data_IF_327443300624
#
_entry.id   IF_327443300624
#
_cell.length_a   1.000
_cell.length_b   1.000
_cell.length_c   1.000
_cell.angle_alpha   90.00
_cell.angle_beta   90.00
_cell.angle_gamma   90.00
#
_symmetry.space_group_name_H-M   'P 1'
#
loop_
_entity.id
_entity.type
_entity.pdbx_description
1 polymer ?
#
# COMPACT_ATOMS: atom_id res chain seq x y z
N UNK A 1 15.00 10.57 -29.42
CA UNK A 1 13.93 11.01 -28.62
C UNK A 1 13.89 10.45 -27.22
N UNK A 2 13.43 11.09 -26.47
CA UNK A 2 13.51 10.87 -24.54
C UNK A 2 12.38 10.15 -24.52
N UNK A 3 12.61 8.97 -24.40
CA UNK A 3 11.63 8.15 -23.54
C UNK A 3 11.05 9.24 -22.48
N UNK A 4 9.90 9.19 -21.84
CA UNK A 4 9.34 9.79 -21.02
C UNK A 4 9.15 8.73 -20.09
N UNK A 5 9.71 9.20 -19.02
CA UNK A 5 10.04 8.56 -17.81
C UNK A 5 8.60 8.29 -17.31
N UNK A 6 8.02 6.73 -16.93
CA UNK A 6 6.90 6.68 -16.30
C UNK A 6 7.03 7.25 -14.91
N UNK A 7 5.64 7.93 -14.71
CA UNK A 7 5.12 9.02 -13.07
C UNK A 7 4.06 8.26 -12.90
N UNK A 8 3.40 8.51 -11.64
CA UNK A 8 2.64 8.59 -11.18
C UNK A 8 1.76 10.26 -11.20
N UNK A 9 0.50 10.28 -11.20
CA UNK A 9 0.15 11.68 -10.74
C UNK A 9 0.53 11.64 -8.98
N UNK A 10 1.16 12.90 -8.41
CA UNK A 10 0.90 13.22 -7.45
C UNK A 10 -0.43 14.07 -6.94
N UNK A 11 -1.43 13.29 -6.12
CA UNK A 11 -2.97 13.94 -5.65
C UNK A 11 -2.40 15.05 -4.22
N UNK A 12 -1.74 14.79 -3.26
CA UNK A 12 -1.71 15.48 -2.00
C UNK A 12 -0.06 15.29 -1.79
N UNK A 13 0.50 16.36 -1.58
CA UNK A 13 1.89 16.82 -0.77
C UNK A 13 1.81 17.60 -0.03
N UNK A 14 1.34 17.49 1.40
CA UNK A 14 1.70 18.84 2.62
C UNK A 14 2.63 18.11 3.71
N UNK A 15 3.13 19.41 4.25
CA UNK A 15 3.55 19.12 5.58
C UNK A 15 3.45 20.38 6.84
N UNK A 16 2.53 20.02 7.81
CA UNK A 16 2.67 21.29 8.63
C UNK A 16 3.75 22.57 8.89
N UNK A 17 4.76 21.96 8.83
CA UNK A 17 6.58 22.28 9.26
C UNK A 17 7.13 22.51 7.78
N UNK A 18 7.95 23.49 7.36
CA UNK A 18 9.00 24.13 6.66
C UNK A 18 10.13 22.53 6.85
N UNK A 19 10.49 22.27 7.73
CA UNK A 19 11.59 21.04 8.40
C UNK A 19 10.85 19.82 8.48
N UNK A 20 10.23 18.91 7.25
CA UNK A 20 9.78 17.80 7.69
C UNK A 20 10.85 16.63 8.19
N UNK A 21 10.66 15.89 9.15
CA UNK A 21 11.57 14.96 9.66
C UNK A 21 11.44 13.82 9.11
N UNK A 22 9.76 13.30 8.66
CA UNK A 22 9.77 11.57 8.10
C UNK A 22 8.29 12.39 6.56
N UNK A 23 8.73 11.66 5.68
CA UNK A 23 7.99 11.35 4.46
C UNK A 23 7.02 10.32 4.68
N UNK A 24 5.50 10.36 4.35
CA UNK A 24 4.67 9.21 4.80
C UNK A 24 4.00 9.41 3.00
N UNK A 25 4.35 7.88 2.84
CA UNK A 25 4.07 7.85 0.86
C UNK A 25 2.80 6.63 1.15
N UNK A 26 1.72 7.10 0.74
CA UNK A 26 0.05 6.15 0.75
C UNK A 26 -0.19 5.39 -0.43
N UNK A 27 -0.02 4.30 -0.55
CA UNK A 27 -0.47 3.81 -1.88
C UNK A 27 -1.64 2.49 -1.80
N UNK A 28 -2.59 3.34 -2.73
CA UNK A 28 -3.81 2.58 -2.57
C UNK A 28 -4.22 1.31 -2.98
N UNK A 29 -5.20 0.93 -2.90
CA UNK A 29 -5.76 -0.40 -2.84
C UNK A 29 -6.12 -0.68 -4.34
N UNK A 30 -6.71 -1.68 -4.73
CA UNK A 30 -7.39 -1.96 -6.48
C UNK A 30 -8.79 -1.08 -6.42
N UNK A 31 -9.05 -0.77 -7.90
CA UNK A 31 -10.52 -0.07 -7.73
C UNK A 31 -10.70 1.09 -7.30
N UNK A 32 -10.04 1.52 -6.82
CA UNK A 32 -9.43 2.62 -5.89
C UNK A 32 -8.46 3.94 -6.26
N UNK A 33 -8.42 5.27 -5.89
CA UNK A 33 -7.53 6.01 -6.04
C UNK A 33 -6.72 7.00 -4.76
N UNK A 34 -6.09 7.58 -4.76
CA UNK A 34 -5.62 8.74 -3.34
C UNK A 34 -7.06 8.83 -2.55
N UNK A 35 -8.04 9.09 -2.91
CA UNK A 35 -8.88 9.48 -2.06
C UNK A 35 -9.31 8.91 -1.14
N UNK A 36 -9.15 7.75 -1.35
CA UNK A 36 -9.52 6.19 0.10
C UNK A 36 -9.01 6.94 0.73
N UNK A 37 -7.34 7.38 1.00
CA UNK A 37 -6.72 7.68 2.13
C UNK A 37 -7.00 9.35 2.61
N UNK A 38 -8.11 10.39 2.06
CA UNK A 38 -8.55 11.40 2.33
C UNK A 38 -8.67 11.72 3.70
N UNK A 39 -9.44 10.77 4.18
CA UNK A 39 -10.13 10.83 5.87
C UNK A 39 -8.63 10.49 6.71
N UNK A 40 -7.72 9.54 6.31
CA UNK A 40 -6.67 9.19 7.03
C UNK A 40 -5.50 10.22 7.44
N UNK A 41 -5.63 10.93 6.28
CA UNK A 41 -4.46 12.16 5.99
C UNK A 41 -5.06 13.32 6.56
N UNK A 42 -6.32 13.73 6.29
CA UNK A 42 -7.08 14.55 7.26
C UNK A 42 -6.87 15.19 8.34
N UNK A 43 -7.01 13.39 9.15
CA UNK A 43 -7.05 13.13 10.43
C UNK A 43 -5.55 13.26 11.24
N UNK A 44 -4.46 12.82 10.14
CA UNK A 44 -3.22 12.93 10.59
C UNK A 44 -2.34 14.44 10.56
N UNK A 45 -2.99 15.20 9.66
CA UNK A 45 -2.58 16.00 9.60
C UNK A 45 -2.87 17.51 10.39
N UNK A 46 -3.84 17.25 11.28
CA UNK A 46 -4.81 17.89 12.26
C UNK A 46 -3.74 17.17 13.53
N UNK A 47 -2.81 16.23 13.07
CA UNK A 47 -2.42 15.53 14.70
C UNK A 47 -1.30 16.37 14.96
N UNK A 48 -1.31 17.34 16.14
CA UNK A 48 -0.09 18.36 16.55
C UNK A 48 0.94 17.49 16.51
N UNK A 49 1.38 16.02 16.96
CA UNK A 49 2.79 15.22 17.35
C UNK A 49 3.09 15.34 15.75
N UNK A 50 2.47 15.09 14.66
CA UNK A 50 3.29 14.82 13.47
C UNK A 50 2.90 16.19 12.36
N UNK A 51 2.93 17.10 13.22
CA UNK A 51 3.17 18.46 12.19
C UNK A 51 4.71 18.30 11.20
N UNK A 52 5.42 17.59 12.03
CA UNK A 52 6.81 17.54 10.84
C UNK A 52 7.03 16.18 9.94
N UNK A 53 5.60 15.87 9.73
CA UNK A 53 5.40 14.55 8.86
C UNK A 53 4.86 15.43 7.51
N UNK A 54 5.61 14.77 5.97
CA UNK A 54 4.91 15.38 5.00
C UNK A 54 4.10 13.82 4.77
N UNK A 55 3.39 14.39 4.35
CA UNK A 55 1.96 13.44 3.99
C UNK A 55 2.20 13.30 2.39
N UNK A 56 2.17 12.46 1.46
CA UNK A 56 2.35 11.76 -0.13
C UNK A 56 1.37 10.94 -0.49
N UNK A 57 0.47 11.20 -1.30
CA UNK A 57 -0.56 10.42 -1.54
C UNK A 57 -0.38 10.29 -3.63
N UNK A 58 -0.06 9.42 -3.87
CA UNK A 58 -0.29 9.28 -5.46
C UNK A 58 -1.50 8.46 -5.92
N UNK A 59 -1.92 9.01 -6.96
CA UNK A 59 -2.94 7.20 -7.81
C UNK A 59 -2.00 6.33 -8.73
N UNK A 60 -2.48 5.62 -8.29
CA UNK A 60 -1.02 4.18 -9.31
C UNK A 60 -1.76 4.50 -10.70
N UNK A 61 -0.56 3.84 -10.94
CA UNK A 61 -1.40 3.56 -12.90
C UNK A 61 -2.76 3.15 -13.50
N UNK A 62 -3.48 3.93 -14.24
CA UNK A 62 -4.72 2.96 -14.44
C UNK A 62 -5.73 4.05 -13.69
N UNK A 63 -5.54 4.44 -12.45
CA UNK A 63 -6.20 4.45 -11.23
C UNK A 63 -6.78 6.11 -11.07
N UNK A 64 -7.35 6.46 -11.03
CA UNK A 64 -7.84 8.09 -10.69
C UNK A 64 -7.33 8.86 -11.66
N UNK A 65 -6.57 9.99 -11.37
CA UNK A 65 -5.80 10.83 -12.49
C UNK A 65 -4.21 10.45 -12.76
N UNK A 66 -3.92 9.39 -12.86
CA UNK A 66 -2.50 8.73 -13.28
C UNK A 66 -3.15 8.69 -14.64
N UNK A 67 -1.81 7.97 -15.61
CA UNK A 67 -1.73 7.93 -16.91
C UNK A 67 -2.12 6.39 -17.10
N UNK A 68 -3.15 6.29 -18.38
CA UNK A 68 -3.81 5.60 -18.90
C UNK A 68 -3.41 4.86 -19.97
N UNK A 69 -2.75 3.93 -20.38
CA UNK A 69 -2.48 3.31 -21.75
C UNK A 69 -2.94 1.87 -22.26
N UNK A 70 -3.19 1.98 -23.28
CA UNK A 70 -3.25 0.30 -24.10
C UNK A 70 -1.74 -0.61 -23.26
N UNK A 71 -0.72 0.23 -23.78
CA UNK A 71 0.55 0.02 -23.67
C UNK A 71 1.15 -0.43 -22.72
N UNK A 72 0.30 -0.35 -21.61
CA UNK A 72 0.75 -0.74 -19.99
C UNK A 72 0.34 -1.96 -19.88
N UNK A 73 1.48 -2.75 -18.95
CA UNK A 73 0.63 -3.79 -18.45
C UNK A 73 -0.02 -3.95 -17.27
N UNK A 74 0.55 -3.08 -16.51
CA UNK A 74 -0.23 -2.87 -15.34
C UNK A 74 0.19 -3.78 -13.76
N UNK A 75 1.34 -4.35 -14.74
CA UNK A 75 1.83 -5.09 -13.50
C UNK A 75 2.84 -4.62 -12.35
N UNK A 76 3.74 -5.23 -11.76
CA UNK A 76 4.59 -4.69 -10.76
C UNK A 76 5.65 -4.13 -11.21
N UNK A 77 6.09 -4.54 -12.40
CA UNK A 77 7.19 -3.61 -13.41
C UNK A 77 6.86 -2.09 -13.31
N UNK A 78 5.69 -1.76 -14.20
CA UNK A 78 4.99 -0.67 -14.74
C UNK A 78 4.78 0.34 -13.19
N UNK A 79 4.28 -0.47 -12.21
CA UNK A 79 3.44 -0.04 -11.35
C UNK A 79 4.83 0.59 -10.21
N UNK A 80 5.83 0.19 -10.10
CA UNK A 80 7.07 -0.10 -9.26
C UNK A 80 7.83 1.29 -10.03
N UNK A 81 8.30 0.69 -10.99
CA UNK A 81 8.82 1.45 -12.31
C UNK A 81 8.50 3.38 -11.72
N UNK A 82 6.89 3.44 -12.46
CA UNK A 82 6.43 4.43 -11.98
C UNK A 82 6.48 5.36 -10.94
N UNK A 83 6.09 4.28 -9.57
CA UNK A 83 6.39 5.25 -8.14
C UNK A 83 7.80 5.30 -8.21
N UNK A 84 8.99 4.97 -8.16
CA UNK A 84 9.97 4.84 -7.83
C UNK A 84 10.48 6.36 -8.74
N UNK A 85 10.02 6.18 -9.96
CA UNK A 85 10.26 7.47 -10.19
C UNK A 85 9.59 9.06 -10.05
N UNK A 86 8.54 8.88 -9.44
CA UNK A 86 7.92 10.20 -8.73
C UNK A 86 7.89 9.99 -7.22
N UNK A 87 9.06 9.17 -6.85
CA UNK A 87 9.26 9.09 -5.61
C UNK A 87 10.75 9.91 -5.48
N UNK A 88 11.80 9.62 -6.74
CA UNK A 88 13.48 10.05 -6.94
C UNK A 88 12.67 11.71 -6.90
N UNK A 89 12.15 12.48 -7.90
CA UNK A 89 10.83 13.46 -8.01
C UNK A 89 10.79 14.36 -7.02
N UNK A 90 10.43 13.92 -5.69
CA UNK A 90 10.06 14.86 -4.71
C UNK A 90 11.60 14.94 -3.80
N UNK A 91 12.74 14.23 -4.39
CA UNK A 91 14.18 14.88 -3.58
C UNK A 91 14.14 14.63 -2.48
N UNK A 92 13.61 13.40 -1.46
CA UNK A 92 13.64 13.34 -0.50
C UNK A 92 14.80 13.25 0.41
N UNK A 93 15.34 14.20 1.57
CA UNK A 93 16.91 13.56 2.04
C UNK A 93 16.04 13.35 3.59
N UNK A 94 14.82 12.75 3.28
CA UNK A 94 14.56 12.18 4.78
C UNK A 94 14.06 11.19 5.22
N UNK A 95 14.14 10.03 5.85
CA UNK A 95 13.18 8.92 6.35
C UNK A 95 11.73 8.75 5.32
N UNK A 96 11.51 7.51 4.40
CA UNK A 96 9.86 7.46 4.39
C UNK A 96 10.00 6.37 4.48
N UNK A 97 8.38 6.50 5.20
CA UNK A 97 7.20 5.81 5.47
C UNK A 97 6.47 5.41 4.63
N UNK A 98 6.01 4.18 4.42
CA UNK A 98 5.43 3.58 3.04
C UNK A 98 4.13 2.91 3.83
N UNK A 99 2.79 3.64 3.51
CA UNK A 99 1.49 3.16 3.99
C UNK A 99 0.80 2.71 2.56
N UNK A 100 0.65 1.04 2.73
CA UNK A 100 -0.46 0.70 1.29
C UNK A 100 -1.15 0.06 2.02
N UNK A 101 -2.79 0.25 1.13
CA UNK A 101 -3.68 -0.80 1.82
C UNK A 101 -4.19 -1.70 0.63
N UNK A 102 -4.50 -2.74 1.04
CA UNK A 102 -5.10 -3.93 0.43
C UNK A 102 -3.87 -3.93 -0.71
N UNK A 103 -4.21 -4.26 -2.09
CA UNK A 103 -3.48 -4.13 -3.28
C UNK A 103 -1.79 -3.83 -2.87
N UNK A 104 -2.04 -2.17 -2.80
CA UNK A 104 -0.83 -0.89 -2.14
C UNK A 104 -0.27 -1.76 -1.23
N UNK A 105 -0.40 -2.57 -0.74
CA UNK A 105 0.09 -3.20 0.48
C UNK A 105 1.57 -4.15 -0.45
N UNK A 106 1.12 -4.38 -1.33
CA UNK A 106 1.83 -5.70 -1.99
C UNK A 106 3.00 -4.78 -2.87
N UNK A 107 2.59 -3.64 -3.75
CA UNK A 107 3.33 -3.12 -4.57
C UNK A 107 4.14 -2.44 -2.93
N UNK A 108 3.78 -1.83 -2.04
CA UNK A 108 4.66 -1.18 -1.27
C UNK A 108 5.67 -2.41 -0.53
N UNK A 109 5.27 -3.65 -0.17
CA UNK A 109 6.45 -4.81 0.01
C UNK A 109 7.15 -4.87 -1.00
N UNK A 110 6.87 -5.29 -2.76
CA UNK A 110 7.44 -5.34 -3.69
C UNK A 110 8.83 -4.26 -3.90
N UNK A 111 8.02 -2.50 -3.83
CA UNK A 111 9.02 -1.47 -3.72
C UNK A 111 10.18 -1.62 -2.31
N UNK A 112 10.24 -1.89 -1.26
CA UNK A 112 10.86 -2.17 -0.63
C UNK A 112 11.99 -3.14 -0.70
N UNK A 113 11.58 -4.28 -0.88
CA UNK A 113 12.17 -5.07 -1.33
C UNK A 113 12.86 -5.22 -2.45
N UNK A 114 12.77 -3.97 -3.77
CA UNK A 114 13.24 -4.24 -4.80
C UNK A 114 14.21 -2.68 -4.58
N UNK A 115 14.23 -1.27 -4.06
CA UNK A 115 14.59 -0.22 -3.27
C UNK A 115 14.89 -0.58 -1.77
N UNK A 116 15.62 -1.27 -1.26
CA UNK A 116 15.79 -1.30 0.11
C UNK A 116 15.66 -0.46 1.09
N UNK A 117 17.32 0.39 0.28
CA UNK A 117 17.71 1.70 1.06
C UNK A 117 16.82 2.80 1.26
N UNK A 118 15.30 2.81 0.37
CA UNK A 118 15.13 4.18 0.80
C UNK A 118 13.42 4.05 1.50
N UNK A 119 13.23 2.76 2.07
CA UNK A 119 12.05 2.87 2.76
C UNK A 119 12.18 2.40 4.19
N UNK A 120 12.27 3.58 5.14
CA UNK A 120 12.47 2.79 6.73
C UNK A 120 11.70 2.16 7.65
N UNK A 121 10.52 2.29 6.90
CA UNK A 121 9.34 1.30 7.65
C UNK A 121 8.08 1.35 6.41
N UNK A 122 7.29 -0.23 6.62
CA UNK A 122 6.27 -0.25 5.95
C UNK A 122 4.67 -0.20 7.35
N UNK A 123 4.20 0.17 6.79
CA UNK A 123 2.76 -0.39 7.44
C UNK A 123 1.84 -0.75 6.59
N UNK A 124 1.28 -1.81 6.38
CA UNK A 124 0.64 -2.30 5.79
C UNK A 124 -0.98 -2.82 6.15
N UNK A 125 -1.58 -2.19 5.80
CA UNK A 125 -3.13 -2.03 6.07
C UNK A 125 -3.77 -3.31 5.13
N UNK A 126 -4.37 -4.11 5.83
CA UNK A 126 -5.30 -5.27 5.09
C UNK A 126 -4.74 -5.83 4.14
N UNK A 127 -3.35 -6.43 3.99
CA UNK A 127 -2.89 -7.30 3.17
C UNK A 127 -2.94 -8.52 2.80
N UNK A 128 -3.72 -8.80 1.43
CA UNK A 128 -4.43 -9.73 1.06
C UNK A 128 -2.97 -10.99 0.71
N UNK A 129 -2.82 -11.72 2.07
CA UNK A 129 -2.00 -12.19 2.22
C UNK A 129 -2.10 -14.22 1.85
N UNK A 130 -1.60 -15.06 0.51
CA UNK A 130 -2.68 -15.52 -0.18
C UNK A 130 -1.35 -16.76 -0.09
N UNK A 131 -1.37 -17.72 0.46
CA UNK A 131 -0.67 -18.92 0.01
C UNK A 131 -0.89 -19.63 -0.92
N UNK A 132 0.05 -20.18 -1.88
CA UNK A 132 -0.53 -21.09 -2.71
C UNK A 132 -1.30 -22.34 -3.10
N UNK A 133 -1.63 -22.24 -1.82
CA UNK A 133 -2.68 -23.42 -1.01
C UNK A 133 -3.98 -22.64 -1.39
N UNK A 134 -4.38 -21.18 -0.91
CA UNK A 134 -5.19 -20.95 -1.16
C UNK A 134 -5.63 -20.20 -2.19
N UNK A 135 -4.48 -20.22 -3.38
CA UNK A 135 -4.75 -19.21 -5.39
C UNK A 135 -5.34 -20.80 -5.64
N UNK A 136 -5.17 -22.02 -5.19
CA UNK A 136 -5.40 -23.65 -5.67
C UNK A 136 -6.54 -23.58 -5.29
N UNK A 137 -7.12 -22.89 -4.59
CA UNK A 137 -8.58 -23.90 -3.81
C UNK A 137 -9.56 -23.47 -4.12
N UNK A 138 -10.37 -24.18 -4.77
CA UNK A 138 -11.81 -23.73 -5.66
C UNK A 138 -12.81 -23.42 -4.93
N UNK A 139 -12.91 -22.61 -3.86
CA UNK A 139 -13.68 -21.85 -2.70
C UNK A 139 -12.95 -20.61 -2.82
N UNK A 140 -11.73 -20.29 -2.62
CA UNK A 140 -11.08 -19.42 -3.09
C UNK A 140 -11.37 -18.30 -4.57
N UNK A 141 -10.92 -19.27 -5.20
CA UNK A 141 -11.42 -18.87 -7.08
C UNK A 141 -13.18 -18.45 -7.03
N UNK A 142 -13.72 -19.08 -6.60
CA UNK A 142 -15.21 -19.12 -6.88
C UNK A 142 -15.53 -17.11 -5.94
N UNK A 143 -15.00 -17.05 -4.55
CA UNK A 143 -15.39 -16.02 -3.78
C UNK A 143 -14.42 -14.96 -5.00
N UNK A 144 -13.21 -14.74 -5.10
CA UNK A 144 -12.34 -14.07 -5.87
C UNK A 144 -13.28 -13.60 -7.21
N UNK A 145 -13.96 -14.88 -8.18
CA UNK A 145 -14.56 -14.22 -8.90
C UNK A 145 -15.67 -13.40 -8.57
N UNK A 146 -16.11 -13.53 -7.68
CA UNK A 146 -17.51 -12.96 -6.83
C UNK A 146 -16.98 -11.80 -6.80
N UNK A 147 -16.21 -11.65 -6.21
CA UNK A 147 -15.65 -10.41 -5.55
C UNK A 147 -15.52 -9.66 -6.92
N UNK A 148 -14.85 -9.69 -7.39
CA UNK A 148 -14.07 -9.02 -9.28
C UNK A 148 -15.40 -8.65 -9.89
N UNK A 149 -15.82 -9.20 -10.28
CA UNK A 149 -17.32 -9.08 -10.56
C UNK A 149 -17.79 -7.89 -9.82
N UNK A 150 -18.31 -7.94 -8.78
CA UNK A 150 -19.00 -6.93 -7.88
C UNK A 150 -18.19 -5.46 -7.84
N UNK A 151 -16.97 -5.79 -7.47
CA UNK A 151 -16.04 -4.21 -7.67
C UNK A 151 -15.75 -4.05 -8.55
N UNK A 152 -15.48 -4.44 -9.65
CA UNK A 152 -15.65 -3.95 -11.65
C UNK A 152 -16.50 -3.34 -11.19
N UNK A 153 -17.87 -3.75 -11.40
CA UNK A 153 -19.15 -2.86 -11.77
C UNK A 153 -19.47 -1.61 -10.75
N UNK A 154 -19.14 -1.33 -9.49
CA UNK A 154 -18.55 -0.74 -8.80
C UNK A 154 -17.97 0.93 -8.91
N UNK A 155 -16.79 0.40 -9.29
CA UNK A 155 -15.79 1.65 -9.52
C UNK A 155 -15.68 1.54 -11.17
N UNK A 156 -16.81 1.41 -11.81
CA UNK A 156 -16.67 2.13 -13.06
C UNK A 156 -16.19 3.82 -13.43
N UNK A 157 -14.94 3.67 -13.90
CA UNK A 157 -14.70 4.90 -14.15
C UNK A 157 -13.45 5.64 -13.28
N UNK A 158 -13.47 4.90 -11.92
CA UNK A 158 -12.05 5.13 -10.89
C UNK A 158 -10.61 4.48 -11.63
N UNK A 159 -11.04 3.32 -12.11
CA UNK A 159 -9.62 2.17 -12.63
C UNK A 159 -10.40 2.08 -13.98
N UNK A 160 -9.34 2.21 -15.02
CA UNK A 160 -9.62 1.42 -16.45
C UNK A 160 -9.45 0.06 -16.04
N UNK A 161 -10.19 -0.82 -17.22
CA UNK A 161 -11.06 -2.11 -16.83
C UNK A 161 -9.77 -2.89 -17.29
N UNK A 162 -8.74 -2.34 -18.25
CA UNK A 162 -7.30 -3.60 -18.34
C UNK A 162 -6.85 -3.48 -17.24
N UNK A 163 -6.77 -2.40 -16.62
CA UNK A 163 -5.37 -1.91 -15.21
C UNK A 163 -5.85 -2.94 -14.05
N UNK A 164 -7.67 -2.65 -13.83
CA UNK A 164 -8.21 -3.55 -13.18
C UNK A 164 -7.82 -5.27 -13.19
N UNK A 165 -8.44 -5.84 -14.41
CA UNK A 165 -7.79 -7.41 -14.72
C UNK A 165 -6.50 -7.60 -14.83
N UNK A 166 -6.00 -6.63 -15.39
CA UNK A 166 -3.96 -6.76 -15.26
C UNK A 166 -4.10 -6.99 -13.89
N UNK A 167 -4.10 -5.49 -13.19
CA UNK A 167 -3.72 -5.48 -11.48
C UNK A 167 -4.08 -6.97 -10.62
N UNK A 168 -5.31 -7.40 -10.99
CA UNK A 168 -6.04 -8.81 -10.15
C UNK A 168 -4.91 -9.72 -10.33
N UNK A 169 -4.27 -9.67 -11.89
CA UNK A 169 -4.28 -11.24 -12.07
C UNK A 169 -2.49 -11.47 -11.72
N UNK A 170 -2.00 -10.31 -12.04
CA UNK A 170 -0.41 -10.27 -11.64
C UNK A 170 0.11 -9.61 -10.65
N UNK A 171 -1.03 -9.10 -9.89
CA UNK A 171 -0.88 -8.54 -8.77
C UNK A 171 -1.36 -9.14 -7.47
N UNK A 172 -2.42 -9.23 -7.66
CA UNK A 172 -3.45 -9.60 -6.62
C UNK A 172 -3.19 -10.62 -5.93
N UNK A 173 -3.21 -11.37 -7.32
CA UNK A 173 -3.02 -13.03 -7.27
C UNK A 173 -2.00 -13.79 -7.50
N UNK A 174 -0.49 -12.99 -7.54
CA UNK A 174 0.52 -12.93 -7.84
C UNK A 174 0.92 -14.38 -6.63
N UNK A 175 1.74 -15.38 -7.13
CA UNK A 175 1.76 -16.66 -6.12
C UNK A 175 3.18 -16.42 -5.38
N UNK A 176 3.93 -15.11 -5.76
CA UNK A 176 4.76 -14.58 -5.21
C UNK A 176 4.73 -14.01 -4.07
N UNK A 177 3.77 -13.14 -3.95
CA UNK A 177 3.38 -12.23 -2.70
C UNK A 177 3.74 -12.59 -1.56
N UNK A 178 3.35 -13.82 -0.84
CA UNK A 178 3.49 -14.49 0.28
C UNK A 178 5.22 -14.70 0.39
N UNK A 179 5.93 -15.03 -0.03
CA UNK A 179 7.59 -15.35 -0.16
C UNK A 179 7.82 -13.86 -0.46
N UNK A 180 7.18 -13.61 -0.67
CA UNK A 180 8.24 -12.03 -0.83
C UNK A 180 7.75 -11.10 0.42
N UNK A 181 7.07 -11.10 1.06
CA UNK A 181 6.33 -10.59 2.41
C UNK A 181 7.04 -11.29 3.47
N UNK A 182 7.09 -12.39 3.32
CA UNK A 182 8.21 -13.53 4.49
C UNK A 182 9.81 -12.90 4.32
N UNK A 183 9.88 -12.82 3.03
CA UNK A 183 11.32 -12.20 2.99
C UNK A 183 11.49 -11.03 2.73
N UNK A 184 11.02 -10.19 3.51
CA UNK A 184 11.11 -8.68 3.89
C UNK A 184 12.20 -8.38 4.63
N UNK A 185 13.22 -7.30 4.12
CA UNK A 185 14.23 -7.06 4.97
C UNK A 185 13.82 -5.75 5.30
N UNK A 186 12.54 -4.75 5.42
CA UNK A 186 12.61 -4.07 6.11
C UNK A 186 11.38 -3.41 6.96
N UNK A 187 12.04 -3.09 8.30
CA UNK A 187 10.41 -2.77 9.36
C UNK A 187 9.36 -3.00 8.66
N UNK A 188 8.56 -4.11 9.32
CA UNK A 188 7.21 -3.76 8.66
C UNK A 188 6.14 -4.04 9.55
N UNK A 189 4.87 -3.06 9.61
CA UNK A 189 3.72 -3.18 10.84
C UNK A 189 2.56 -3.89 10.00
N UNK A 190 1.60 -4.93 10.60
CA UNK A 190 0.38 -5.17 9.84
C UNK A 190 -1.12 -4.73 10.46
N UNK A 191 -1.91 -4.09 9.61
CA UNK A 191 -2.94 -4.11 10.68
C UNK A 191 -3.85 -3.94 9.48
N UNK A 192 -4.94 -4.88 10.53
CA UNK A 192 -6.12 -5.86 9.59
C UNK A 192 -6.92 -5.94 10.76
N UNK A 193 -8.20 -5.69 9.88
CA UNK A 193 -10.02 -5.69 10.39
C UNK A 193 -10.20 -7.26 10.80
N UNK A 194 -10.57 -7.68 11.63
CA UNK A 194 -11.36 -9.00 12.16
C UNK A 194 -12.53 -9.20 11.66
N UNK A 195 -12.95 -8.42 10.47
CA UNK A 195 -14.66 -9.06 9.67
C UNK A 195 -13.99 -8.38 7.97
N UNK A 196 -12.64 -8.59 7.77
CA UNK A 196 -12.32 -8.25 6.52
C UNK A 196 -11.97 -9.95 6.14
N UNK A 197 -13.05 -9.61 5.10
CA UNK A 197 -13.42 -11.04 4.18
C UNK A 197 -12.29 -11.14 2.77
N UNK A 198 -11.68 -10.29 2.90
CA UNK A 198 -10.99 -10.43 1.02
C UNK A 198 -9.34 -10.49 1.66
N UNK A 199 -9.30 -10.63 3.42
CA UNK A 199 -7.85 -11.08 3.42
C UNK A 199 -7.74 -12.65 3.90
N UNK A 200 -6.65 -13.19 3.76
CA UNK A 200 -6.62 -14.47 4.33
C UNK A 200 -5.78 -14.25 5.43
N UNK A 201 -6.75 -13.13 6.76
CA UNK A 201 -6.05 -13.18 8.05
C UNK A 201 -5.79 -14.20 8.67
N UNK A 202 -6.11 -15.27 8.55
CA UNK A 202 -5.61 -17.00 8.92
C UNK A 202 -4.05 -17.18 8.76
N UNK A 203 -3.44 -16.74 7.30
CA UNK A 203 -2.04 -16.38 7.10
C UNK A 203 -1.03 -15.83 8.08
N UNK A 204 -1.89 -14.63 8.83
CA UNK A 204 -0.80 -13.73 9.69
C UNK A 204 -0.09 -14.43 10.42
N UNK A 205 -0.22 -15.47 11.27
CA UNK A 205 0.08 -16.09 12.38
C UNK A 205 1.50 -16.75 11.95
N UNK A 206 1.42 -17.01 10.68
CA UNK A 206 2.78 -17.81 10.13
C UNK A 206 3.41 -16.68 9.19
N UNK A 207 3.04 -15.87 8.59
CA UNK A 207 3.73 -14.61 8.49
C UNK A 207 5.24 -14.36 9.75
N UNK A 208 4.07 -13.60 10.85
CA UNK A 208 4.86 -13.11 12.10
C UNK A 208 5.77 -14.22 12.48
N UNK A 209 5.24 -15.83 12.32
CA UNK A 209 6.71 -16.53 12.48
C UNK A 209 7.63 -16.70 11.81
N UNK A 210 7.62 -17.01 10.57
CA UNK A 210 8.28 -16.74 9.34
C UNK A 210 9.46 -16.02 9.20
N UNK A 211 8.93 -14.73 9.67
CA UNK A 211 9.95 -13.59 9.75
C UNK A 211 9.53 -12.36 10.68
N UNK A 212 10.10 -12.89 11.97
CA UNK A 212 10.16 -12.35 13.79
C UNK A 212 10.98 -11.16 13.62
N UNK A 213 11.87 -11.12 12.79
CA UNK A 213 12.71 -9.88 12.76
C UNK A 213 12.50 -8.87 11.98
N UNK A 214 11.42 -8.67 11.11
CA UNK A 214 11.30 -7.93 10.01
C UNK A 214 10.00 -7.68 9.96
N UNK A 215 8.98 -8.36 10.79
CA UNK A 215 7.37 -8.17 10.41
C UNK A 215 7.54 -8.20 12.27
N UNK A 216 7.91 -6.87 12.59
CA UNK A 216 7.58 -6.26 14.36
C UNK A 216 6.60 -6.26 14.79
N UNK A 217 5.27 -6.29 14.07
CA UNK A 217 3.49 -5.90 14.88
C UNK A 217 2.91 -6.54 14.40
N UNK A 218 1.91 -7.22 14.57
CA UNK A 218 0.12 -7.34 13.82
C UNK A 218 -0.66 -6.71 14.97
N UNK A 219 -1.54 -5.82 14.16
CA UNK A 219 -2.54 -5.10 14.94
C UNK A 219 -4.30 -5.46 14.34
N UNK A 220 -4.59 -6.41 15.51
CA UNK A 220 -5.85 -6.20 14.50
C UNK A 220 -7.05 -5.33 15.43
N UNK A 221 -7.66 -4.86 14.46
CA UNK A 221 -8.78 -3.71 14.62
C UNK A 221 -10.25 -4.11 14.62
N UNK A 222 -11.08 -3.50 15.21
CA UNK A 222 -12.83 -3.84 14.65
C UNK A 222 -12.70 -3.46 13.08
N UNK A 223 -13.19 -4.37 12.54
CA UNK A 223 -13.77 -3.42 11.27
C UNK A 223 -13.48 -4.42 9.80
N UNK A 224 -13.95 -3.64 8.43
CA UNK A 224 -14.03 -4.67 7.06
C UNK A 224 -12.43 -4.05 6.46
N UNK A 225 -12.60 -4.68 5.12
CA UNK A 225 -11.54 -4.26 4.34
C UNK A 225 -10.96 -2.63 4.24
N UNK A 226 -11.83 -1.75 4.53
CA UNK A 226 -11.31 -0.43 3.71
C UNK A 226 -10.51 0.68 5.37
N UNK A 227 -10.14 1.20 4.56
CA UNK A 227 -9.26 2.31 5.87
C UNK A 227 -10.39 3.17 6.96
N UNK A 228 -10.97 2.54 7.65
CA UNK A 228 -11.64 2.77 8.65
C UNK A 228 -10.93 3.62 9.84
N UNK A 229 -11.67 5.07 10.58
CA UNK A 229 -11.16 5.76 11.60
C UNK A 229 -10.00 4.66 12.78
N UNK A 230 -10.48 3.90 12.84
CA UNK A 230 -10.14 2.69 14.01
C UNK A 230 -8.67 2.48 13.36
N UNK A 231 -8.40 2.12 12.17
CA UNK A 231 -7.38 1.93 11.18
C UNK A 231 -6.32 2.79 11.27
N UNK A 232 -7.10 4.22 11.20
CA UNK A 232 -6.11 5.28 11.00
C UNK A 232 -5.24 6.13 12.34
N UNK A 233 -6.43 5.77 13.23
CA UNK A 233 -6.18 6.14 14.81
C UNK A 233 -4.51 5.16 15.44
N UNK A 234 -4.86 4.02 14.74
CA UNK A 234 -3.30 3.33 14.72
C UNK A 234 -2.22 3.77 14.14
N UNK A 235 -2.17 4.33 13.03
CA UNK A 235 -1.52 4.92 12.16
C UNK A 235 -1.08 6.03 13.14
N UNK A 236 -1.32 6.86 13.93
CA UNK A 236 -0.68 8.05 14.58
C UNK A 236 0.16 7.70 15.47
N UNK A 237 -0.52 6.28 16.34
CA UNK A 237 0.55 5.98 17.51
C UNK A 237 1.50 5.82 16.76
N UNK A 238 1.67 4.74 15.32
CA UNK A 238 3.23 4.13 14.90
C UNK A 238 4.12 5.23 14.11
N UNK A 239 3.11 6.41 14.02
CA UNK A 239 3.93 7.51 13.10
C UNK A 239 4.29 8.26 14.32
N UNK A 240 4.03 8.25 15.49
CA UNK A 240 4.79 8.76 16.23
C UNK A 240 5.65 8.01 17.07
N UNK A 241 5.72 6.77 17.24
CA UNK A 241 6.87 5.93 17.74
C UNK A 241 7.85 6.13 16.28
N UNK A 242 7.58 6.16 15.39
CA UNK A 242 8.86 6.39 13.59
C UNK A 242 9.52 7.45 13.98
N UNK A 243 8.78 8.83 14.70
CA UNK A 243 9.46 10.02 14.48
C UNK A 243 9.97 10.16 16.12
N UNK A 244 10.02 9.66 17.01
CA UNK A 244 10.70 9.58 18.29
C UNK A 244 11.91 8.56 18.12
N UNK A 245 11.87 7.54 17.17
CA UNK A 245 12.94 6.46 17.25
C UNK A 245 14.21 7.27 16.67
N UNK A 246 14.40 8.75 16.07
CA UNK A 246 15.12 9.35 15.15
C UNK A 246 15.97 10.16 16.30
N UNK A 247 15.37 10.53 17.71
CA UNK A 247 15.59 11.56 18.60
C UNK A 247 16.83 11.08 19.74
N UNK A 248 17.27 9.33 19.73
CA UNK A 248 18.24 8.95 19.94
C UNK A 248 19.79 8.88 19.65
#
# INVERSE_FOLDING_TARGET
MFEKKLTLKKVHDQCGSKTPRLAVIFVHGIAADSSSFANAIKYLEGTRSLKDVRFIAFDLLGSGKSMRSDKLEYDYSDQLEALHNSIEKLKLDIPIVMVGHSMGTLIATHYADKYKKSIKELILISPPIYTERDLLSPAFKAGMKMFTEAVSLKNRGIIEEKSFNNSMKKIVLNPHNYKTLVGITTPTILIYGNLDQFIASYNIPSVLEANPKYIVKAIKTEGRHGVSRDKYTKLVSILEEALNAEAV
#
